data_IF_435633032750
#
_entry.id   IF_435633032750
#
_cell.length_a   1.000
_cell.length_b   1.000
_cell.length_c   1.000
_cell.angle_alpha   90.00
_cell.angle_beta   90.00
_cell.angle_gamma   90.00
#
_symmetry.space_group_name_H-M   'P 1'
#
loop_
_entity.id
_entity.type
_entity.pdbx_description
1 polymer ?
#
# COMPACT_ATOMS: atom_id res chain seq x y z
N UNK A 1 -13.60 -53.52 -22.43
CA UNK A 1 -12.41 -52.26 -22.32
C UNK A 1 -12.87 -51.24 -22.08
N UNK A 2 -13.93 -50.50 -21.15
CA UNK A 2 -14.25 -49.44 -21.20
C UNK A 2 -13.63 -48.54 -20.04
N UNK A 3 -12.08 -48.17 -19.61
CA UNK A 3 -12.25 -47.87 -18.44
C UNK A 3 -11.21 -46.72 -18.52
N UNK A 4 -10.67 -46.17 -19.80
CA UNK A 4 -9.75 -44.84 -20.48
C UNK A 4 -10.68 -43.81 -20.47
N UNK A 5 -11.61 -43.54 -20.32
CA UNK A 5 -12.55 -42.42 -21.32
C UNK A 5 -12.80 -41.32 -19.97
N UNK A 6 -13.44 -41.57 -18.94
CA UNK A 6 -13.19 -41.28 -17.69
C UNK A 6 -12.30 -40.09 -16.78
N UNK A 7 -10.95 -40.41 -17.43
CA UNK A 7 -9.82 -39.96 -16.77
C UNK A 7 -9.58 -38.70 -17.68
N UNK A 8 -9.70 -38.77 -18.85
CA UNK A 8 -9.51 -37.68 -19.95
C UNK A 8 -10.50 -36.84 -20.22
N UNK A 9 -11.71 -37.13 -19.57
CA UNK A 9 -13.08 -36.21 -19.46
C UNK A 9 -12.44 -35.29 -18.20
N UNK A 10 -12.04 -35.85 -17.14
CA UNK A 10 -11.78 -35.21 -15.95
C UNK A 10 -10.70 -34.35 -16.24
N UNK A 11 -9.99 -34.18 -16.67
CA UNK A 11 -8.57 -33.31 -17.22
C UNK A 11 -8.97 -32.56 -17.70
N UNK A 12 -9.75 -32.73 -18.75
CA UNK A 12 -10.60 -31.83 -19.92
C UNK A 12 -10.76 -30.47 -18.94
N UNK A 13 -12.24 -31.15 -17.97
CA UNK A 13 -12.71 -30.07 -17.15
C UNK A 13 -12.10 -29.30 -16.51
N UNK A 14 -10.99 -29.77 -15.58
CA UNK A 14 -9.50 -28.95 -14.86
C UNK A 14 -8.76 -27.91 -15.81
N UNK A 15 -8.77 -28.14 -16.87
CA UNK A 15 -7.94 -27.43 -17.81
C UNK A 15 -8.93 -25.94 -18.10
N UNK A 16 -10.36 -26.71 -18.41
CA UNK A 16 -11.12 -24.95 -19.12
C UNK A 16 -11.28 -24.32 -17.76
N UNK A 17 -11.20 -24.33 -16.61
CA UNK A 17 -11.54 -23.65 -15.66
C UNK A 17 -10.77 -22.53 -15.99
N UNK A 18 -11.71 -21.18 -16.23
CA UNK A 18 -10.74 -19.84 -16.32
C UNK A 18 -10.01 -19.44 -14.82
N UNK A 19 -8.63 -19.42 -14.57
CA UNK A 19 -7.70 -18.94 -13.90
C UNK A 19 -8.90 -17.94 -13.25
N UNK A 20 -9.23 -18.15 -12.02
CA UNK A 20 -9.84 -16.83 -11.44
C UNK A 20 -8.91 -16.23 -11.33
N UNK A 21 -8.89 -14.97 -11.49
CA UNK A 21 -7.76 -14.14 -11.22
C UNK A 21 -7.49 -13.97 -9.28
N UNK A 22 -6.38 -14.78 -8.90
CA UNK A 22 -6.17 -14.77 -7.51
C UNK A 22 -6.07 -13.61 -6.77
N UNK A 23 -7.19 -13.15 -5.96
CA UNK A 23 -7.77 -12.21 -4.86
C UNK A 23 -6.84 -12.12 -4.13
N UNK A 24 -5.41 -11.72 -4.24
CA UNK A 24 -4.65 -11.10 -3.39
C UNK A 24 -4.91 -10.00 -2.76
N UNK A 25 -5.89 -9.72 -2.13
CA UNK A 25 -6.69 -8.39 -1.05
C UNK A 25 -5.41 -8.21 -0.02
N UNK A 26 -4.08 -8.85 0.08
CA UNK A 26 -3.28 -7.83 1.29
C UNK A 26 -2.75 -6.83 0.89
N UNK A 27 -2.62 -6.19 2.39
CA UNK A 27 -1.59 -5.21 2.42
C UNK A 27 -0.30 -5.33 1.94
N UNK A 28 -0.37 -4.19 1.17
CA UNK A 28 1.31 -4.32 0.22
C UNK A 28 2.52 -3.65 1.28
N UNK A 29 2.21 -2.93 1.96
CA UNK A 29 2.82 -1.78 2.64
C UNK A 29 2.55 -1.38 3.60
N UNK A 30 2.47 -0.98 5.13
CA UNK A 30 2.48 -0.59 6.22
C UNK A 30 3.38 0.46 6.94
N UNK A 31 3.46 1.77 6.87
CA UNK A 31 4.26 2.83 7.70
C UNK A 31 3.51 3.51 9.16
N UNK A 32 4.20 3.50 9.65
CA UNK A 32 3.71 4.20 11.09
C UNK A 32 4.64 4.81 11.61
N UNK A 33 4.27 6.45 11.90
CA UNK A 33 5.34 7.66 12.91
C UNK A 33 4.41 8.22 14.24
N UNK A 34 5.23 8.36 14.73
CA UNK A 34 4.64 8.86 16.13
C UNK A 34 5.80 9.76 17.23
N UNK A 35 5.17 11.17 17.15
CA UNK A 35 6.38 12.00 17.90
C UNK A 35 4.93 13.00 19.13
N UNK A 36 5.50 12.67 19.46
CA UNK A 36 4.15 13.21 20.87
C UNK A 36 2.95 13.12 20.52
N UNK A 37 2.12 14.22 20.62
CA UNK A 37 0.68 13.76 20.10
C UNK A 37 0.24 13.54 18.81
N UNK A 38 1.18 13.86 17.97
CA UNK A 38 1.50 13.72 15.97
C UNK A 38 1.17 12.00 16.34
N UNK A 39 0.10 11.24 15.35
CA UNK A 39 0.49 9.90 14.51
C UNK A 39 0.10 10.04 13.63
N UNK A 40 0.67 9.49 12.03
CA UNK A 40 0.61 9.36 11.38
C UNK A 40 0.98 7.57 10.69
N UNK A 41 -0.21 7.37 10.33
CA UNK A 41 -0.29 5.89 9.32
C UNK A 41 -1.01 5.77 7.64
N UNK A 42 0.12 5.49 7.02
CA UNK A 42 -0.22 5.16 5.92
C UNK A 42 -0.48 3.46 5.83
N UNK A 43 -1.12 2.68 4.58
CA UNK A 43 -1.36 2.18 3.87
C UNK A 43 -1.44 1.34 2.68
N UNK A 44 -0.38 0.59 1.80
CA UNK A 44 -0.85 0.78 0.53
C UNK A 44 -1.64 -0.41 0.12
N UNK A 45 -2.66 -0.44 -0.12
CA UNK A 45 -3.36 -2.61 -0.58
C UNK A 45 -4.02 -2.15 -2.22
N UNK A 46 -3.64 -2.73 -2.73
CA UNK A 46 -3.64 -3.47 -4.39
C UNK A 46 -3.22 -4.52 -4.38
N UNK A 47 -2.83 -4.55 -6.31
CA UNK A 47 -1.28 -5.02 -6.83
C UNK A 47 -0.29 -3.72 -6.88
N UNK A 48 0.91 -4.01 -7.38
CA UNK A 48 1.98 -3.69 -7.64
C UNK A 48 1.68 -2.32 -8.34
N UNK A 49 0.67 -1.61 -9.15
CA UNK A 49 0.21 -0.13 -9.11
C UNK A 49 -0.49 0.19 -7.81
N UNK A 50 -0.20 1.14 -7.07
CA UNK A 50 -0.48 1.36 -6.00
C UNK A 50 -1.82 2.42 -5.76
N UNK A 51 -2.79 2.77 -6.70
CA UNK A 51 -3.16 3.83 -7.44
C UNK A 51 -3.82 4.84 -6.23
N UNK A 52 -4.12 3.95 -4.86
CA UNK A 52 -4.62 4.19 -4.00
C UNK A 52 -3.88 4.49 -2.77
N UNK A 53 -4.14 5.88 -2.19
CA UNK A 53 -2.83 5.28 -0.66
C UNK A 53 -3.84 5.50 -0.01
N UNK A 54 -4.41 4.69 1.47
CA UNK A 54 -5.15 5.02 2.49
C UNK A 54 -4.09 5.76 3.54
N UNK A 55 -4.79 6.86 3.87
CA UNK A 55 -3.64 7.69 4.62
C UNK A 55 -4.74 7.81 5.97
N UNK A 56 -4.13 7.87 7.22
CA UNK A 56 -4.99 8.51 8.17
C UNK A 56 -4.09 8.88 9.52
N UNK A 57 -4.18 9.87 9.89
CA UNK A 57 -3.65 10.76 11.01
C UNK A 57 -4.49 11.48 12.50
N UNK A 58 -3.81 11.79 13.24
CA UNK A 58 -4.46 11.88 14.48
C UNK A 58 -3.08 12.88 15.45
N UNK A 59 -4.05 13.66 15.85
CA UNK A 59 -3.19 14.59 16.72
C UNK A 59 -3.69 16.09 17.08
N UNK A 60 -3.42 16.89 18.16
CA UNK A 60 -4.64 18.02 18.34
C UNK A 60 -4.08 19.25 17.34
N UNK A 61 -2.99 19.62 16.62
CA UNK A 61 -2.04 20.55 16.01
C UNK A 61 -2.13 19.81 14.71
N UNK A 62 -2.97 18.98 14.18
CA UNK A 62 -2.94 18.58 12.25
C UNK A 62 -3.93 18.88 12.06
N UNK A 63 -4.44 19.05 10.55
CA UNK A 63 -5.85 19.22 9.54
C UNK A 63 -6.61 17.91 10.49
N UNK A 64 -7.94 18.35 10.50
CA UNK A 64 -8.67 17.21 11.40
C UNK A 64 -9.35 16.39 10.05
N UNK A 65 -8.95 16.57 8.88
CA UNK A 65 -9.46 15.53 7.76
C UNK A 65 -8.27 15.32 6.63
N UNK A 66 -8.35 13.87 6.65
CA UNK A 66 -7.30 13.31 5.76
C UNK A 66 -8.02 13.91 4.11
N UNK A 67 -7.13 14.71 3.34
CA UNK A 67 -7.91 14.53 1.92
C UNK A 67 -8.40 13.67 1.44
N UNK A 68 -9.55 13.23 1.30
CA UNK A 68 -9.84 12.31 0.37
C UNK A 68 -9.75 12.48 -0.87
N UNK A 69 -9.41 11.71 -2.22
CA UNK A 69 -9.07 12.17 -3.29
C UNK A 69 -7.74 13.18 -3.73
N UNK A 70 -6.43 13.17 -2.48
CA UNK A 70 -5.66 14.21 -3.56
C UNK A 70 -4.56 12.45 -3.90
N UNK A 71 -4.23 12.76 -5.46
CA UNK A 71 -3.30 12.10 -6.45
C UNK A 71 -1.91 12.36 -4.98
N UNK A 72 -1.34 11.33 -4.89
CA UNK A 72 -0.12 11.26 -4.81
C UNK A 72 0.88 10.86 -6.21
N UNK A 73 2.42 10.74 -6.10
CA UNK A 73 3.07 10.19 -6.94
C UNK A 73 3.60 9.23 -5.90
N UNK A 74 4.16 8.19 -6.33
CA UNK A 74 4.29 7.05 -5.71
C UNK A 74 5.19 6.39 -6.18
N UNK A 75 6.34 6.11 -6.08
CA UNK A 75 7.47 5.32 -6.33
C UNK A 75 7.38 3.81 -5.02
N UNK A 76 7.31 2.75 -5.52
CA UNK A 76 7.26 1.44 -4.83
C UNK A 76 7.75 0.33 -5.41
N UNK A 77 8.97 -0.10 -4.59
CA UNK A 77 10.36 -1.05 -5.05
C UNK A 77 9.91 -2.14 -3.90
N UNK A 78 9.22 -2.86 -3.56
CA UNK A 78 9.46 -4.33 -2.76
C UNK A 78 10.39 -4.68 -2.33
N UNK A 79 10.89 -5.42 -4.14
CA UNK A 79 11.64 -5.84 -3.66
C UNK A 79 13.23 -5.57 -3.08
N UNK A 80 13.56 -4.06 -3.39
CA UNK A 80 14.32 -2.88 -2.66
C UNK A 80 14.21 -2.52 -1.69
N UNK A 81 12.49 -3.21 -0.88
CA UNK A 81 12.23 -2.57 0.49
C UNK A 81 12.29 -1.03 0.52
N UNK A 82 12.04 -0.41 -0.84
CA UNK A 82 11.40 1.22 -1.37
C UNK A 82 10.48 1.63 -1.16
N UNK A 83 9.60 2.67 -0.60
CA UNK A 83 8.62 3.03 -0.57
C UNK A 83 9.00 4.95 -0.91
N UNK A 84 8.49 5.75 -2.06
CA UNK A 84 8.27 6.92 -1.70
C UNK A 84 6.94 7.59 -2.55
N UNK A 85 6.97 8.48 -1.21
CA UNK A 85 5.31 9.11 -1.70
C UNK A 85 5.48 10.36 -1.34
N UNK A 86 5.00 11.06 -2.64
CA UNK A 86 4.71 12.48 -2.76
C UNK A 86 3.60 13.71 -3.09
N UNK A 87 3.13 14.61 -2.96
CA UNK A 87 2.01 15.48 -3.76
C UNK A 87 2.38 15.79 -4.83
N UNK A 88 1.65 15.46 -5.62
CA UNK A 88 1.60 16.28 -7.13
C UNK A 88 1.73 17.76 -6.93
N UNK A 89 0.78 18.05 -5.99
CA UNK A 89 1.10 19.46 -6.25
C UNK A 89 0.81 20.59 -4.46
N UNK A 90 1.62 21.21 -4.38
CA UNK A 90 1.43 22.09 -3.03
C UNK A 90 0.54 23.21 -3.07
N UNK A 91 -0.77 23.13 -2.97
CA UNK A 91 -1.68 24.32 -2.87
C UNK A 91 -2.09 24.48 -2.22
N UNK A 92 -1.51 24.52 -0.87
CA UNK A 92 -1.76 24.99 0.30
C UNK A 92 -2.95 24.24 1.44
N UNK A 93 -3.29 22.83 0.22
CA UNK A 93 -4.07 22.09 1.17
C UNK A 93 -3.48 21.39 2.22
N UNK A 94 -3.48 20.63 3.06
CA UNK A 94 -3.04 19.19 3.65
C UNK A 94 -2.30 18.42 2.79
N UNK A 95 -0.64 18.14 3.13
CA UNK A 95 -0.31 17.63 2.52
C UNK A 95 1.03 16.66 3.24
N UNK A 96 1.55 15.14 2.74
CA UNK A 96 2.60 14.75 2.89
C UNK A 96 3.58 13.99 2.24
N UNK A 97 4.77 13.75 2.61
CA UNK A 97 6.13 13.71 1.99
C UNK A 97 6.53 12.43 2.58
N UNK A 98 6.51 10.91 2.15
CA UNK A 98 7.03 9.96 2.88
C UNK A 98 8.02 9.37 1.87
N UNK A 99 9.43 8.94 2.81
CA UNK A 99 10.67 8.78 2.44
C UNK A 99 11.14 7.16 2.89
N UNK A 100 10.84 5.98 2.54
CA UNK A 100 11.22 5.04 3.50
C UNK A 100 12.45 3.84 2.50
N UNK A 101 12.95 3.46 3.59
CA UNK A 101 14.07 2.22 3.06
C UNK A 101 14.62 1.30 4.22
N UNK A 102 14.01 0.03 3.86
CA UNK A 102 13.81 -1.26 4.40
C UNK A 102 13.12 -0.97 5.76
N UNK A 103 12.86 -1.48 6.81
CA UNK A 103 12.07 -0.86 7.80
C UNK A 103 11.91 0.19 8.38
N UNK A 104 12.40 1.13 7.58
CA UNK A 104 12.47 2.60 8.55
C UNK A 104 12.23 3.64 7.61
N UNK A 105 11.62 4.79 7.73
CA UNK A 105 11.91 6.06 7.07
C UNK A 105 10.96 6.92 7.70
N UNK A 106 11.18 8.67 6.74
CA UNK A 106 10.64 9.51 7.19
C UNK A 106 9.08 9.82 6.92
N UNK A 107 8.66 10.77 7.51
CA UNK A 107 7.34 11.25 6.46
C UNK A 107 6.91 12.75 7.03
N UNK A 108 7.27 13.82 6.32
CA UNK A 108 7.19 15.28 6.26
C UNK A 108 5.60 15.28 6.51
N UNK A 109 4.90 15.83 7.45
CA UNK A 109 3.43 15.76 7.23
C UNK A 109 3.56 17.24 8.54
N UNK A 110 2.44 18.10 8.11
CA UNK A 110 2.10 19.17 8.84
C UNK A 110 3.27 19.91 9.37
N UNK A 111 4.35 20.46 8.40
CA UNK A 111 5.74 20.72 8.62
C UNK A 111 6.55 20.19 9.81
N UNK A 112 6.22 18.97 10.47
CA UNK A 112 7.08 18.32 11.19
C UNK A 112 7.56 16.76 9.85
N UNK A 113 8.97 16.75 10.50
CA UNK A 113 9.69 15.66 9.81
C UNK A 113 9.56 14.51 10.98
N UNK A 114 8.47 13.31 10.87
CA UNK A 114 8.52 12.11 12.08
C UNK A 114 9.13 10.58 11.21
N UNK A 115 10.67 10.34 12.06
CA UNK A 115 11.03 8.91 12.10
C UNK A 115 10.03 8.21 12.60
N UNK A 116 9.80 7.07 11.13
CA UNK A 116 8.40 5.81 11.38
C UNK A 116 9.22 4.60 11.09
N UNK A 117 8.58 3.45 11.52
CA UNK A 117 8.86 1.95 10.86
C UNK A 117 7.73 1.37 9.75
N UNK A 118 8.70 0.72 8.86
CA UNK A 118 7.77 0.34 7.91
C UNK A 118 7.60 -1.17 7.91
N UNK A 119 6.88 -1.50 7.80
CA UNK A 119 6.72 -3.41 7.41
C UNK A 119 6.00 -3.72 5.83
N UNK A 120 6.95 -4.57 5.49
CA UNK A 120 6.37 -4.92 4.10
C UNK A 120 5.95 -6.30 4.02
N UNK A 121 4.73 -6.48 3.94
CA UNK A 121 3.91 -7.20 4.09
C UNK A 121 4.61 -8.60 2.90
N UNK A 122 5.22 -9.48 2.75
CA UNK A 122 5.28 -10.45 2.66
C UNK A 122 4.32 -11.83 2.58
N UNK A 123 4.01 -12.15 1.10
CA UNK A 123 3.68 -13.24 0.70
C UNK A 123 4.15 -14.65 0.75
#
# INVERSE_FOLDING_TARGET
MITGIWKAVLAATLLSLPLAPADASGDLFYFQAKQGDVFFMLMLVGREDPGAVSVSWKGASIPKYPNVHRRYYIEFDRAKRQAYVRPLSRDGLPWFEMDVSGGRGNVLFAGKRLQGTADWTIQ
#
